data_IF_799034306490
#
_entry.id   IF_799034306490
#
_cell.length_a   1.000
_cell.length_b   1.000
_cell.length_c   1.000
_cell.angle_alpha   90.00
_cell.angle_beta   90.00
_cell.angle_gamma   90.00
#
_symmetry.space_group_name_H-M   'P 1'
#
loop_
_entity.id
_entity.type
_entity.pdbx_description
1 polymer ?
#
# COMPACT_ATOMS: atom_id res chain seq x y z
N UNK A 1 18.67 54.55 -33.93
CA UNK A 1 17.20 53.40 -33.63
C UNK A 1 17.94 52.12 -33.41
N UNK A 2 17.49 51.69 -32.18
CA UNK A 2 17.94 50.18 -31.94
C UNK A 2 16.45 49.61 -31.42
N UNK A 3 16.30 48.42 -31.76
CA UNK A 3 14.98 47.84 -31.60
C UNK A 3 15.38 47.10 -30.41
N UNK A 4 15.01 47.14 -28.96
CA UNK A 4 15.03 46.18 -27.82
C UNK A 4 14.13 44.91 -27.88
N UNK A 5 14.53 43.78 -28.27
CA UNK A 5 13.25 42.61 -28.02
C UNK A 5 13.64 42.07 -27.18
N UNK A 6 12.40 41.81 -25.95
CA UNK A 6 12.40 41.98 -24.78
C UNK A 6 12.54 40.13 -24.51
N UNK A 7 13.03 38.75 -24.87
CA UNK A 7 13.16 38.22 -24.34
C UNK A 7 12.28 37.88 -22.97
N UNK A 8 10.81 37.41 -23.34
CA UNK A 8 10.14 36.76 -22.04
C UNK A 8 10.80 35.56 -21.95
N UNK A 9 11.45 35.32 -20.57
CA UNK A 9 11.67 34.00 -19.70
C UNK A 9 10.20 33.89 -19.17
N UNK A 10 9.02 33.08 -20.01
CA UNK A 10 7.98 32.70 -19.20
C UNK A 10 8.44 31.51 -18.67
N UNK A 11 8.51 31.60 -16.95
CA UNK A 11 8.63 30.28 -16.30
C UNK A 11 7.93 29.69 -16.71
N UNK A 12 8.40 27.84 -16.41
CA UNK A 12 7.67 27.23 -17.37
C UNK A 12 6.36 26.62 -15.91
N UNK A 13 6.49 26.90 -14.84
CA UNK A 13 4.89 27.21 -13.98
C UNK A 13 3.62 27.79 -14.64
N UNK A 14 4.04 28.87 -15.12
CA UNK A 14 3.05 30.15 -15.53
C UNK A 14 2.75 29.36 -17.05
N UNK A 15 3.18 28.30 -17.49
CA UNK A 15 2.64 27.94 -18.99
C UNK A 15 2.03 26.20 -18.44
N UNK A 16 2.60 25.83 -17.42
CA UNK A 16 1.36 24.73 -16.49
C UNK A 16 -0.04 25.58 -16.17
N UNK A 17 0.35 26.22 -15.71
CA UNK A 17 -1.45 27.54 -15.25
C UNK A 17 -1.77 27.72 -16.44
N UNK A 18 -1.65 27.99 -17.84
CA UNK A 18 -2.62 28.03 -18.62
C UNK A 18 -3.32 26.79 -19.42
N UNK A 19 -2.64 25.74 -19.13
CA UNK A 19 -3.10 24.28 -19.59
C UNK A 19 -4.31 23.89 -18.88
N UNK A 20 -4.74 25.08 -17.83
CA UNK A 20 -5.96 24.56 -16.49
C UNK A 20 -7.64 24.85 -17.25
N UNK A 21 -7.66 24.80 -18.32
CA UNK A 21 -9.42 24.80 -18.54
C UNK A 21 -9.97 24.41 -19.67
N UNK A 22 -11.27 23.88 -19.69
CA UNK A 22 -12.40 23.30 -18.91
C UNK A 22 -12.47 21.96 -19.12
N UNK A 23 -11.74 21.42 -20.18
CA UNK A 23 -11.76 19.75 -21.06
C UNK A 23 -10.90 19.12 -20.66
N UNK A 24 -10.85 18.03 -20.18
CA UNK A 24 -9.72 16.96 -20.31
C UNK A 24 -8.90 16.70 -21.25
N UNK A 25 -9.70 17.04 -22.62
CA UNK A 25 -8.78 16.25 -23.66
C UNK A 25 -8.52 17.34 -24.39
N UNK A 26 -8.66 18.61 -23.79
CA UNK A 26 -7.57 19.84 -24.27
C UNK A 26 -6.75 20.07 -23.69
N UNK A 27 -7.20 19.61 -22.50
CA UNK A 27 -5.53 19.69 -21.39
C UNK A 27 -4.87 19.05 -21.63
N UNK A 28 -4.95 17.99 -21.77
CA UNK A 28 -3.92 16.76 -22.41
C UNK A 28 -3.15 17.06 -23.54
N UNK A 29 -3.72 17.66 -24.58
CA UNK A 29 -3.29 17.97 -25.96
C UNK A 29 -2.48 19.17 -25.94
N UNK A 30 -2.17 19.95 -24.74
CA UNK A 30 -1.86 21.39 -24.59
C UNK A 30 -0.59 20.86 -23.51
N UNK A 31 -0.78 20.01 -22.71
CA UNK A 31 0.36 19.26 -21.81
C UNK A 31 1.51 18.83 -22.72
N UNK A 32 1.24 17.48 -24.06
CA UNK A 32 1.62 16.92 -24.45
C UNK A 32 3.13 17.94 -25.61
N UNK A 33 2.59 19.33 -26.13
CA UNK A 33 2.59 20.27 -26.64
C UNK A 33 4.14 20.58 -25.99
N UNK A 34 4.28 20.89 -24.72
CA UNK A 34 5.07 21.67 -23.89
C UNK A 34 6.16 20.64 -23.62
N UNK A 35 5.69 19.37 -23.33
CA UNK A 35 6.80 18.15 -22.90
C UNK A 35 7.81 18.23 -24.14
N UNK A 36 7.29 18.42 -25.44
CA UNK A 36 8.05 18.29 -26.83
C UNK A 36 8.85 19.64 -27.00
N UNK A 37 9.01 19.95 -26.22
CA UNK A 37 10.13 21.54 -26.59
C UNK A 37 11.26 21.57 -25.24
N UNK A 38 11.42 20.44 -25.17
CA UNK A 38 12.86 20.04 -24.00
C UNK A 38 13.65 19.60 -25.11
N UNK A 39 14.94 20.65 -25.06
CA UNK A 39 16.64 20.38 -26.49
C UNK A 39 16.70 18.91 -25.75
N UNK A 40 17.16 18.05 -26.97
CA UNK A 40 18.13 16.36 -27.08
C UNK A 40 19.75 16.37 -25.79
N UNK A 41 19.43 16.10 -24.98
CA UNK A 41 20.72 15.68 -24.42
C UNK A 41 22.13 16.04 -25.17
N UNK A 42 22.74 16.84 -24.88
CA UNK A 42 23.85 16.78 -25.77
C UNK A 42 25.22 15.71 -25.14
N UNK A 43 25.53 14.72 -25.94
CA UNK A 43 26.86 14.16 -26.15
C UNK A 43 27.83 14.70 -25.67
N UNK A 44 28.03 14.91 -23.94
CA UNK A 44 29.50 15.42 -23.92
C UNK A 44 30.68 14.05 -24.24
N UNK A 45 32.00 14.46 -25.02
CA UNK A 45 32.82 13.90 -25.26
C UNK A 45 33.76 13.17 -24.08
N UNK A 46 34.57 12.02 -24.08
CA UNK A 46 35.21 11.56 -23.24
C UNK A 46 36.95 12.21 -23.17
N UNK A 47 37.43 12.76 -21.99
CA UNK A 47 38.98 12.92 -21.62
C UNK A 47 39.16 11.49 -21.26
N UNK A 48 40.90 11.15 -22.07
CA UNK A 48 41.70 10.84 -21.72
C UNK A 48 42.76 10.92 -19.88
N UNK A 49 43.52 9.85 -19.86
CA UNK A 49 43.97 9.31 -18.55
C UNK A 49 45.36 10.22 -17.84
N UNK A 50 45.40 11.14 -17.01
CA UNK A 50 46.57 11.60 -16.40
C UNK A 50 46.85 11.76 -14.86
N UNK A 51 47.99 11.15 -14.24
CA UNK A 51 47.92 10.34 -13.18
C UNK A 51 48.00 11.02 -11.80
N UNK A 52 48.04 9.59 -10.72
CA UNK A 52 47.45 10.01 -9.29
C UNK A 52 48.63 11.01 -8.36
N UNK A 53 49.03 11.71 -7.67
CA UNK A 53 49.73 11.46 -6.51
C UNK A 53 48.34 11.51 -5.29
N UNK A 54 49.40 10.33 -4.16
CA UNK A 54 49.23 9.81 -2.79
C UNK A 54 49.00 10.40 -1.91
N UNK A 55 48.22 9.72 -0.71
CA UNK A 55 46.88 10.12 0.26
C UNK A 55 47.15 10.47 1.47
N UNK A 56 45.64 11.15 1.71
CA UNK A 56 45.26 11.72 3.26
C UNK A 56 46.23 13.11 4.37
N UNK A 57 45.84 13.24 5.23
CA UNK A 57 44.84 12.65 6.10
C UNK A 57 43.56 13.93 6.24
N UNK A 58 41.90 14.12 6.47
CA UNK A 58 41.16 14.36 7.45
C UNK A 58 41.15 15.89 7.41
N UNK A 59 39.82 16.48 6.23
CA UNK A 59 39.06 17.57 7.02
C UNK A 59 37.82 17.46 5.76
N UNK A 60 37.60 16.60 5.56
CA UNK A 60 35.76 16.66 4.23
C UNK A 60 34.94 16.74 5.81
N UNK A 61 34.55 18.19 5.41
CA UNK A 61 32.70 18.76 5.28
C UNK A 61 32.38 17.51 4.55
N UNK A 62 30.43 17.71 5.48
CA UNK A 62 30.04 16.29 4.72
C UNK A 62 29.12 16.62 3.63
N UNK A 63 29.90 15.30 2.72
CA UNK A 63 28.39 15.14 1.68
C UNK A 63 27.56 13.99 2.21
N UNK A 64 26.10 14.16 1.14
CA UNK A 64 24.99 13.82 1.28
C UNK A 64 24.82 12.42 1.41
N UNK A 65 24.24 11.34 2.10
CA UNK A 65 23.88 9.99 2.46
C UNK A 65 22.57 10.04 3.53
N UNK A 66 22.12 9.49 2.49
CA UNK A 66 20.55 9.13 2.81
C UNK A 66 19.81 9.83 3.20
N UNK A 67 18.01 9.92 3.03
CA UNK A 67 17.51 10.09 4.04
C UNK A 67 17.01 8.34 4.52
N UNK A 68 17.16 8.51 5.96
CA UNK A 68 16.47 7.52 7.03
C UNK A 68 15.61 6.83 6.10
N UNK A 69 15.90 5.08 6.54
CA UNK A 69 15.06 3.99 6.54
C UNK A 69 14.94 4.23 7.78
N UNK A 70 13.35 3.68 7.96
CA UNK A 70 12.88 3.70 9.32
C UNK A 70 13.17 2.11 10.00
N UNK A 71 14.01 1.72 11.06
CA UNK A 71 14.46 0.47 11.38
C UNK A 71 13.96 -0.82 11.20
N UNK A 72 14.69 -1.76 10.34
CA UNK A 72 14.37 -3.46 10.42
C UNK A 72 15.23 -3.57 11.95
N UNK A 73 13.95 -4.42 13.14
CA UNK A 73 13.74 -4.37 13.92
C UNK A 73 14.34 -6.05 13.87
N UNK A 74 15.85 -6.46 14.31
CA UNK A 74 16.10 -7.83 14.33
C UNK A 74 15.47 -8.28 15.50
N UNK A 75 14.90 -9.57 16.06
CA UNK A 75 14.17 -9.67 16.80
C UNK A 75 14.21 -9.77 18.29
N UNK A 76 13.10 -9.78 19.18
CA UNK A 76 13.24 -10.84 19.70
C UNK A 76 12.08 -11.57 19.49
N UNK A 77 12.30 -12.98 19.26
CA UNK A 77 10.98 -14.30 20.52
C UNK A 77 9.92 -14.07 20.85
N UNK A 78 8.97 -13.61 20.82
CA UNK A 78 8.25 -13.15 21.32
C UNK A 78 6.88 -13.18 20.13
N UNK A 79 5.35 -14.12 20.53
CA UNK A 79 4.27 -13.82 20.01
C UNK A 79 4.18 -13.03 19.35
N UNK A 80 3.77 -12.66 17.92
CA UNK A 80 4.03 -11.57 16.83
C UNK A 80 1.99 -11.56 17.16
N UNK A 81 2.18 -10.18 18.35
CA UNK A 81 1.32 -9.03 18.29
C UNK A 81 0.99 -8.57 16.91
N UNK A 82 -0.03 -8.41 16.57
CA UNK A 82 -0.46 -8.19 14.80
C UNK A 82 -0.78 -6.84 14.65
N UNK A 83 -0.08 -5.42 14.96
CA UNK A 83 -0.15 -4.07 14.92
C UNK A 83 -1.42 -3.79 14.10
N UNK A 84 -2.44 -3.49 14.55
CA UNK A 84 -3.61 -2.65 13.50
C UNK A 84 -3.11 -1.58 13.31
N UNK A 85 -3.49 -0.88 12.34
CA UNK A 85 -3.25 0.08 11.86
C UNK A 85 -4.60 0.70 11.12
N UNK A 86 -5.51 1.72 11.38
CA UNK A 86 -6.50 1.87 10.66
C UNK A 86 -6.83 3.24 10.37
N UNK A 87 -7.23 3.50 8.89
CA UNK A 87 -6.97 4.89 8.14
C UNK A 87 -8.45 5.26 7.70
N UNK A 88 -8.93 6.06 8.01
CA UNK A 88 -10.17 6.73 8.57
C UNK A 88 -9.93 7.76 7.12
N UNK A 89 -10.99 7.72 6.46
CA UNK A 89 -10.95 9.04 5.01
C UNK A 89 -12.64 9.13 4.24
N UNK A 90 -12.04 10.38 3.52
CA UNK A 90 -13.01 9.88 2.78
C UNK A 90 -12.72 10.10 1.03
N UNK A 91 -13.73 9.36 0.71
CA UNK A 91 -13.42 9.39 -0.85
C UNK A 91 -13.49 10.47 -1.36
N UNK A 92 -12.14 11.27 -2.27
CA UNK A 92 -12.46 12.67 -3.37
C UNK A 92 -13.21 12.80 -4.01
N UNK A 93 -13.74 11.61 -4.88
CA UNK A 93 -14.38 11.20 -5.91
C UNK A 93 -16.08 11.98 -5.32
N UNK A 94 -16.98 11.24 -4.64
CA UNK A 94 -17.81 11.33 -3.75
C UNK A 94 -17.92 11.06 -2.28
N UNK A 95 -17.21 11.53 -1.79
CA UNK A 95 -17.79 12.20 -0.38
C UNK A 95 -17.49 11.24 0.68
N UNK A 96 -17.67 9.79 0.35
CA UNK A 96 -17.86 8.56 0.96
C UNK A 96 -17.09 8.18 2.00
N UNK A 97 -17.29 7.43 3.05
CA UNK A 97 -16.49 7.79 4.07
C UNK A 97 -15.92 5.77 3.80
N UNK A 98 -14.63 5.95 3.85
CA UNK A 98 -13.57 5.27 3.73
C UNK A 98 -13.23 4.41 4.78
N UNK A 99 -13.03 3.59 5.71
CA UNK A 99 -12.23 2.85 6.46
C UNK A 99 -11.77 1.75 6.26
N UNK A 100 -10.34 1.73 6.59
CA UNK A 100 -9.07 1.07 6.15
C UNK A 100 -8.34 0.04 7.03
N UNK A 101 -8.54 -0.68 7.93
CA UNK A 101 -8.17 -1.13 8.67
C UNK A 101 -7.07 -2.57 8.44
N UNK A 102 -5.51 -2.45 8.35
CA UNK A 102 -4.57 -3.12 8.23
C UNK A 102 -3.23 -4.21 9.48
N UNK A 103 -3.73 -5.11 9.38
CA UNK A 103 -2.35 -5.69 10.40
C UNK A 103 -1.70 -6.85 9.32
N UNK A 104 -0.73 -6.98 10.17
CA UNK A 104 0.24 -8.03 9.18
C UNK A 104 1.14 -8.93 10.16
N UNK A 105 1.45 -10.22 10.13
CA UNK A 105 1.27 -10.92 11.00
C UNK A 105 2.42 -11.95 10.71
N UNK A 106 3.29 -12.73 10.84
CA UNK A 106 4.43 -13.52 10.83
C UNK A 106 3.60 -14.94 9.96
N UNK A 107 3.45 -15.04 8.70
CA UNK A 107 3.20 -16.47 7.93
C UNK A 107 4.09 -17.28 8.20
N UNK A 108 4.69 -17.54 9.47
CA UNK A 108 6.14 -18.66 9.59
C UNK A 108 7.76 -18.23 9.16
N UNK A 109 8.16 -19.06 8.58
CA UNK A 109 9.22 -19.05 7.77
C UNK A 109 9.52 -18.40 6.72
N UNK A 110 8.20 -18.14 6.17
CA UNK A 110 7.78 -18.12 4.19
C UNK A 110 7.40 -16.69 4.13
N UNK A 111 6.94 -16.13 5.24
CA UNK A 111 6.99 -14.27 5.22
C UNK A 111 5.79 -14.11 6.16
N UNK A 112 5.24 -12.83 5.66
CA UNK A 112 4.50 -12.05 5.97
C UNK A 112 3.17 -12.02 5.33
N UNK A 113 1.78 -12.38 6.42
CA UNK A 113 0.63 -12.34 5.93
C UNK A 113 0.11 -10.76 6.38
N UNK A 114 -1.05 -10.65 5.80
CA UNK A 114 -1.04 -9.37 5.79
C UNK A 114 -2.62 -9.15 5.63
N UNK A 115 -3.54 -8.80 6.73
CA UNK A 115 -4.81 -8.82 6.71
C UNK A 115 -5.42 -7.39 6.27
N UNK A 116 -6.20 -7.41 5.53
CA UNK A 116 -6.66 -5.92 5.09
C UNK A 116 -8.60 -6.08 5.27
N UNK A 117 -8.76 -5.59 6.45
CA UNK A 117 -10.25 -4.73 6.37
C UNK A 117 -10.54 -3.23 5.64
N UNK A 118 -11.72 -3.73 4.28
CA UNK A 118 -11.13 -2.35 4.56
C UNK A 118 -13.25 -2.03 3.68
N UNK A 119 -13.82 -0.40 3.78
CA UNK A 119 -14.89 -0.57 3.77
C UNK A 119 -15.19 1.20 2.98
N UNK A 120 -15.95 0.87 1.64
CA UNK A 120 -15.90 1.55 0.97
C UNK A 120 -17.46 2.04 0.40
N UNK A 121 -17.89 3.18 0.73
CA UNK A 121 -19.53 3.36 0.26
C UNK A 121 -20.59 2.28 1.43
N UNK A 122 -20.30 1.83 2.18
CA UNK A 122 -21.44 0.73 2.97
C UNK A 122 -20.81 -1.00 2.89
N UNK A 123 -19.54 -0.98 1.57
CA UNK A 123 -19.49 -2.44 1.35
C UNK A 123 -18.48 -2.55 2.04
N UNK A 124 -18.07 -3.73 2.70
CA UNK A 124 -17.31 -3.97 4.05
C UNK A 124 -16.54 -5.44 3.01
N UNK A 125 -15.29 -5.24 2.50
CA UNK A 125 -14.61 -6.22 1.96
C UNK A 125 -13.50 -6.65 2.97
N UNK A 126 -12.91 -7.70 3.21
CA UNK A 126 -11.59 -8.35 3.68
C UNK A 126 -10.57 -9.21 2.99
N UNK A 127 -9.52 -8.56 2.66
CA UNK A 127 -8.70 -9.56 1.81
C UNK A 127 -7.31 -9.85 2.83
N UNK A 128 -6.92 -11.24 2.26
CA UNK A 128 -5.33 -11.79 2.45
C UNK A 128 -4.39 -10.99 1.81
N UNK A 129 -3.58 -10.29 1.98
CA UNK A 129 -2.43 -10.55 0.73
C UNK A 129 -0.95 -10.96 1.71
N UNK A 130 0.05 -11.70 0.70
CA UNK A 130 1.06 -12.02 0.94
C UNK A 130 2.04 -11.48 -0.47
N UNK A 131 3.41 -11.63 -0.68
CA UNK A 131 3.72 -11.36 -1.83
C UNK A 131 3.88 -12.64 -2.69
N UNK A 132 3.21 -14.38 -2.51
CA UNK A 132 3.20 -15.24 -2.92
C UNK A 132 1.67 -15.19 -3.54
N UNK A 133 1.06 -14.86 -2.61
CA UNK A 133 -0.80 -14.26 -3.10
C UNK A 133 -0.94 -13.58 -4.70
N UNK A 134 -0.27 -12.47 -4.21
CA UNK A 134 -0.42 -11.34 -5.81
C UNK A 134 0.11 -11.88 -6.94
N UNK A 135 0.96 -13.00 -6.70
CA UNK A 135 0.99 -14.02 -8.33
C UNK A 135 -0.19 -14.62 -8.85
N UNK A 136 -0.45 -15.90 -7.73
CA UNK A 136 -1.42 -16.72 -8.11
C UNK A 136 -2.93 -16.89 -7.06
N UNK A 137 -3.68 -15.86 -7.33
CA UNK A 137 -4.45 -15.88 -5.93
C UNK A 137 -5.65 -16.75 -6.18
N UNK A 138 -5.79 -17.39 -7.17
CA UNK A 138 -7.03 -18.18 -7.37
C UNK A 138 -6.58 -19.73 -7.33
N UNK A 139 -5.39 -20.20 -6.76
CA UNK A 139 -4.48 -21.49 -6.83
C UNK A 139 -4.40 -21.92 -5.64
N UNK A 140 -5.23 -20.84 -4.58
CA UNK A 140 -4.95 -21.23 -2.85
C UNK A 140 -6.52 -21.34 -2.64
N UNK A 141 -6.06 -21.97 -1.32
CA UNK A 141 -7.80 -22.59 -0.46
C UNK A 141 -7.39 -21.39 0.68
N UNK A 142 -8.50 -20.79 1.50
CA UNK A 142 -8.33 -19.75 2.80
C UNK A 142 -8.89 -20.52 3.62
N UNK A 143 -8.57 -20.76 4.76
CA UNK A 143 -9.38 -21.41 5.88
C UNK A 143 -8.87 -20.58 7.37
N UNK A 144 -9.62 -20.56 7.87
CA UNK A 144 -9.51 -19.80 9.30
C UNK A 144 -10.40 -20.49 10.48
N UNK A 145 -9.49 -20.37 11.34
CA UNK A 145 -9.94 -21.11 12.77
C UNK A 145 -10.11 -20.16 14.05
N UNK A 146 -10.70 -20.07 14.87
CA UNK A 146 -10.94 -19.49 15.87
C UNK A 146 -10.34 -19.97 16.86
N UNK A 147 -9.34 -19.59 17.80
CA UNK A 147 -8.89 -20.27 19.28
C UNK A 147 -8.91 -21.73 18.37
N UNK A 148 -9.01 -23.03 18.94
CA UNK A 148 -8.54 -24.14 19.06
C UNK A 148 -9.54 -24.93 18.20
N UNK A 149 -11.16 -24.36 17.80
CA UNK A 149 -12.05 -24.36 16.80
C UNK A 149 -11.19 -25.43 15.28
N UNK A 150 -11.68 -26.03 14.89
CA UNK A 150 -11.34 -26.64 13.36
C UNK A 150 -11.45 -25.60 12.40
N UNK A 151 -10.62 -25.96 11.56
CA UNK A 151 -10.37 -24.78 10.53
C UNK A 151 -11.88 -24.74 9.28
N UNK A 152 -12.25 -23.70 9.36
CA UNK A 152 -13.20 -23.12 8.53
C UNK A 152 -12.91 -23.16 6.95
N UNK A 153 -13.12 -23.86 6.10
CA UNK A 153 -13.24 -23.11 4.99
C UNK A 153 -13.55 -22.17 4.31
N UNK A 154 -12.96 -20.83 3.89
CA UNK A 154 -13.79 -19.58 3.70
C UNK A 154 -14.16 -19.34 2.35
N UNK A 155 -15.29 -19.12 1.80
CA UNK A 155 -15.39 -18.59 0.38
C UNK A 155 -14.77 -17.86 -0.17
N UNK A 156 -13.57 -17.75 -1.11
CA UNK A 156 -12.84 -16.66 -1.57
C UNK A 156 -13.40 -15.74 -2.73
N UNK A 157 -12.96 -15.29 -3.09
CA UNK A 157 -12.16 -14.76 -4.28
C UNK A 157 -11.17 -13.64 -4.78
N UNK A 158 -11.02 -12.95 -6.07
CA UNK A 158 -10.19 -11.65 -6.42
C UNK A 158 -10.77 -10.31 -5.44
N UNK A 159 -9.33 -9.90 -4.95
CA UNK A 159 -9.97 -8.96 -4.31
C UNK A 159 -10.41 -7.74 -4.96
N UNK A 160 -11.00 -6.83 -4.83
CA UNK A 160 -11.50 -5.68 -5.25
C UNK A 160 -10.56 -4.66 -5.69
N UNK A 161 -9.19 -4.49 -5.00
CA UNK A 161 -7.77 -4.29 -5.06
C UNK A 161 -7.16 -4.71 -6.23
N UNK A 162 -7.45 -5.57 -7.00
CA UNK A 162 -6.76 -6.55 -7.47
C UNK A 162 -5.20 -7.09 -6.83
N UNK A 163 -5.81 -6.96 -5.58
CA UNK A 163 -4.35 -7.35 -4.65
C UNK A 163 -4.39 -8.44 -3.66
N UNK A 164 -4.43 -9.77 -3.57
CA UNK A 164 -4.51 -10.68 -3.03
C UNK A 164 -6.29 -10.77 -3.13
N UNK A 165 -5.83 -12.16 -2.14
CA UNK A 165 -7.44 -12.70 -1.96
C UNK A 165 -8.64 -12.48 -1.21
N UNK A 166 -9.78 -11.71 -1.53
CA UNK A 166 -10.85 -11.46 -0.61
C UNK A 166 -11.73 -12.74 -0.36
N UNK A 167 -12.18 -12.43 0.78
CA UNK A 167 -13.13 -13.67 1.62
C UNK A 167 -14.66 -12.92 1.19
N UNK A 168 -15.31 -13.92 0.70
CA UNK A 168 -16.50 -13.79 0.34
C UNK A 168 -17.73 -13.83 1.11
N UNK A 169 -18.68 -13.53 1.17
CA UNK A 169 -20.04 -13.51 2.27
C UNK A 169 -19.75 -12.04 2.73
N UNK A 170 -20.84 -12.19 4.42
CA UNK A 170 -20.78 -11.13 5.14
C UNK A 170 -19.66 -10.87 5.75
N UNK A 171 -18.86 -10.16 5.53
CA UNK A 171 -17.92 -9.78 6.48
C UNK A 171 -17.95 -9.00 7.69
N UNK A 172 -19.02 -7.88 7.39
CA UNK A 172 -19.16 -7.19 8.73
C UNK A 172 -20.26 -8.13 9.73
N UNK A 173 -20.44 -8.76 9.12
CA UNK A 173 -21.45 -10.49 10.50
C UNK A 173 -20.59 -11.09 10.90
N UNK A 174 -19.71 -11.15 10.32
CA UNK A 174 -18.42 -12.07 10.60
C UNK A 174 -17.66 -11.61 11.50
N UNK A 175 -17.11 -9.90 11.50
CA UNK A 175 -16.16 -9.42 12.27
C UNK A 175 -16.99 -9.01 13.70
N UNK A 176 -18.59 -8.97 13.65
CA UNK A 176 -19.62 -8.51 14.63
C UNK A 176 -19.54 -9.90 15.16
N UNK A 177 -19.44 -11.28 14.67
CA UNK A 177 -19.79 -12.23 15.59
C UNK A 177 -18.61 -12.81 16.43
N UNK A 178 -17.73 -12.48 15.98
CA UNK A 178 -15.99 -13.23 16.77
C UNK A 178 -15.89 -13.05 18.01
N UNK A 179 -15.42 -13.66 19.20
CA UNK A 179 -15.71 -13.54 20.30
C UNK A 179 -14.89 -12.31 20.48
N UNK A 180 -15.26 -11.95 21.48
CA UNK A 180 -13.97 -10.48 22.53
C UNK A 180 -12.72 -10.79 22.47
N UNK A 181 -12.24 -11.56 22.82
CA UNK A 181 -10.52 -12.53 23.58
C UNK A 181 -10.78 -13.66 22.77
N UNK A 182 -9.03 -13.78 22.54
CA UNK A 182 -8.67 -14.84 22.12
C UNK A 182 -7.99 -14.72 20.64
N UNK A 183 -7.42 -15.49 19.90
CA UNK A 183 -7.03 -15.49 18.32
C UNK A 183 -7.34 -15.75 17.10
N UNK A 184 -7.93 -15.59 16.34
CA UNK A 184 -8.06 -16.08 15.19
C UNK A 184 -6.44 -16.40 14.09
N UNK A 185 -6.45 -17.54 13.67
CA UNK A 185 -5.68 -17.95 12.49
C UNK A 185 -6.20 -18.02 11.00
N UNK A 186 -5.72 -17.04 10.30
CA UNK A 186 -5.96 -17.76 8.75
C UNK A 186 -4.58 -18.13 8.41
N UNK A 187 -5.18 -19.31 7.46
CA UNK A 187 -4.17 -20.32 7.03
C UNK A 187 -4.37 -20.31 5.26
N UNK A 188 -3.66 -20.37 4.64
CA UNK A 188 -3.65 -19.73 3.16
C UNK A 188 -2.69 -21.39 3.02
N UNK A 189 -3.55 -22.23 2.18
CA UNK A 189 -2.74 -23.27 1.29
C UNK A 189 -2.68 -23.20 0.14
N UNK A 190 -1.90 -23.32 -0.75
CA UNK A 190 -1.90 -23.63 -2.23
C UNK A 190 -2.60 -25.37 -2.28
N UNK A 191 -2.95 -25.53 -3.24
CA UNK A 191 -3.23 -27.33 -3.85
C UNK A 191 -2.55 -27.56 -3.66
N UNK A 192 -1.28 -27.74 -4.19
CA UNK A 192 0.08 -28.43 -4.83
C UNK A 192 1.35 -28.13 -3.33
N UNK A 193 1.15 -26.89 -2.40
CA UNK A 193 2.62 -26.24 -2.07
C UNK A 193 2.72 -25.55 -0.29
N UNK A 194 3.30 -24.94 -0.32
CA UNK A 194 3.24 -24.27 0.76
C UNK A 194 2.10 -23.79 1.38
N UNK A 195 1.64 -23.69 3.32
CA UNK A 195 0.67 -23.22 4.09
C UNK A 195 1.62 -22.16 4.58
N UNK A 196 0.69 -20.87 4.31
CA UNK A 196 1.03 -19.86 4.77
C UNK A 196 0.32 -19.54 6.16
N UNK A 197 0.41 -18.89 7.60
CA UNK A 197 -0.90 -19.04 8.26
C UNK A 197 -0.13 -17.98 9.72
N UNK A 198 -1.25 -16.65 8.80
CA UNK A 198 -1.01 -15.44 10.26
C UNK A 198 -1.83 -15.09 11.14
N UNK A 199 -1.85 -14.80 12.40
CA UNK A 199 -2.47 -15.22 13.35
C UNK A 199 -2.56 -13.81 13.79
N UNK A 200 -3.73 -13.65 14.35
CA UNK A 200 -4.07 -12.06 14.71
C UNK A 200 -5.11 -12.10 16.24
N UNK A 201 -5.03 -11.24 17.10
CA UNK A 201 -5.78 -12.05 18.13
C UNK A 201 -7.07 -10.55 18.02
N UNK A 202 -7.63 -11.33 18.73
CA UNK A 202 -9.60 -10.60 18.76
C UNK A 202 -9.52 -9.47 19.01
N UNK A 203 -9.09 -9.52 20.15
CA UNK A 203 -8.79 -8.22 21.23
C UNK A 203 -8.53 -7.01 20.61
N UNK A 204 -7.80 -6.99 19.42
CA UNK A 204 -7.47 -5.92 18.81
C UNK A 204 -8.17 -5.65 17.60
N UNK A 205 -8.80 -6.91 17.05
CA UNK A 205 -9.90 -6.64 16.05
C UNK A 205 -11.12 -6.16 16.50
N UNK A 206 -11.04 -6.59 17.64
CA UNK A 206 -12.72 -6.14 18.43
C UNK A 206 -12.51 -4.30 18.88
N UNK A 207 -11.31 -4.01 18.90
CA UNK A 207 -11.18 -2.40 19.33
C UNK A 207 -11.23 -1.62 17.74
N UNK A 208 -11.26 -2.30 16.81
CA UNK A 208 -11.21 -1.98 15.55
C UNK A 208 -12.70 -2.00 15.08
N UNK A 209 -13.50 -3.04 15.23
CA UNK A 209 -14.88 -3.21 15.03
C UNK A 209 -15.86 -1.57 15.02
N UNK A 210 -15.74 -1.17 16.34
CA UNK A 210 -16.42 0.41 16.29
C UNK A 210 -16.12 1.32 15.34
N UNK A 211 -14.74 1.35 15.12
CA UNK A 211 -14.30 2.36 13.98
C UNK A 211 -14.49 2.28 12.79
N UNK A 212 -14.76 0.76 12.48
CA UNK A 212 -15.04 0.35 11.13
C UNK A 212 -16.79 0.43 10.98
N UNK A 213 -17.35 0.03 11.87
CA UNK A 213 -18.60 -0.10 11.87
C UNK A 213 -19.75 1.51 12.09
N UNK A 214 -19.18 2.43 12.38
CA UNK A 214 -19.81 3.90 12.25
C UNK A 214 -19.59 4.08 10.65
N UNK A 215 -18.65 4.58 10.13
CA UNK A 215 -18.31 5.26 8.53
C UNK A 215 -18.99 4.12 7.75
N UNK A 216 -18.86 2.35 7.59
CA UNK A 216 -19.48 1.28 7.04
C UNK A 216 -21.14 1.26 7.65
N UNK A 217 -21.72 2.20 8.45
CA UNK A 217 -22.92 1.50 8.94
C UNK A 217 -23.33 0.62 9.14
N UNK A 218 -22.84 -0.50 9.67
CA UNK A 218 -22.88 -1.60 9.58
C UNK A 218 -24.19 -1.74 10.67
N UNK A 219 -25.36 -2.63 10.65
CA UNK A 219 -26.36 -3.04 11.66
C UNK A 219 -26.01 -3.72 12.58
N UNK A 220 -26.04 -3.08 14.03
CA UNK A 220 -25.61 -4.22 15.03
C UNK A 220 -26.97 -5.07 15.23
N UNK A 221 -26.65 -6.30 15.20
CA UNK A 221 -27.86 -7.05 15.37
C UNK A 221 -28.15 -7.32 16.85
#
# INVERSE_FOLDING_TARGET
>A
MLVSIAASGQSSSDALSACSLPSYADRMRCLEKLAGEAPPPQVAATPGPVPAPAPAPAAASPPAAAATLPPKPAAPTAAASSKWIVSETRSPVDYSPVAIATASSGAGPQGVLQLSIQCRGGRTEMAIRSAPLMRRAEDHVVSYAINDAPPVTATTGLSSSGTGIALKGDVAGFLLSLPDQGTIAFRVAERQGETLEGRYDLADIKTLVPRLAGPCKWRRN
#
